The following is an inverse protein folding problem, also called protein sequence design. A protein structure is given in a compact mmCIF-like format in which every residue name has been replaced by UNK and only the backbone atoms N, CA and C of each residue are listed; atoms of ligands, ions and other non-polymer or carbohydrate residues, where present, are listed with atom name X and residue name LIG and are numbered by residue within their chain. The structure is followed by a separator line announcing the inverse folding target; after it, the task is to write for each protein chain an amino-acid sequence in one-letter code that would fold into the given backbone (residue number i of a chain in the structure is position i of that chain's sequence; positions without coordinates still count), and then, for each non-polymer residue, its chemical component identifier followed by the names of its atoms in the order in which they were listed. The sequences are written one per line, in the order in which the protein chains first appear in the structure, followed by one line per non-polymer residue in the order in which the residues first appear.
data_IF_332158211823
#
_entry.id   IF_332158211823
#
_cell.length_a   1.000
_cell.length_b   1.000
_cell.length_c   1.000
_cell.angle_alpha   90.00
_cell.angle_beta   90.00
_cell.angle_gamma   90.00
#
_symmetry.space_group_name_H-M   'P 1'
#
loop_
_entity.id
_entity.type
_entity.pdbx_description
1 polymer ?
#
# COMPACT_ATOMS: atom_id res chain seq x y z
N UNK A 1 5.64 0.45 12.67
CA UNK A 1 5.42 1.94 13.44
C UNK A 1 4.94 1.65 14.96
N UNK A 2 5.31 1.06 15.72
CA UNK A 2 5.00 1.00 17.27
C UNK A 2 5.40 2.66 17.74
N UNK A 3 4.82 3.06 18.89
CA UNK A 3 4.73 3.82 19.81
C UNK A 3 4.72 3.36 21.33
N UNK A 4 4.86 3.94 22.22
CA UNK A 4 5.02 3.88 23.57
C UNK A 4 4.29 5.05 24.13
N UNK A 5 3.06 4.94 24.94
CA UNK A 5 2.60 5.83 25.88
C UNK A 5 3.79 6.07 27.20
N UNK A 6 4.09 7.08 26.67
CA UNK A 6 4.91 7.87 27.80
C UNK A 6 4.54 8.68 28.99
N UNK A 7 3.56 8.72 29.13
CA UNK A 7 2.28 9.19 30.04
C UNK A 7 1.01 8.66 29.40
N UNK A 8 -0.10 8.86 30.42
CA UNK A 8 -1.40 8.39 30.34
C UNK A 8 -1.87 9.63 29.44
N UNK A 9 -2.51 8.70 28.09
CA UNK A 9 -3.19 9.15 26.87
C UNK A 9 -4.73 9.09 27.03
N UNK A 10 -5.08 10.29 26.76
CA UNK A 10 -6.63 10.35 26.88
C UNK A 10 -6.96 10.79 25.35
N UNK A 11 -7.93 9.55 25.21
CA UNK A 11 -8.64 10.21 23.67
C UNK A 11 -9.75 10.84 23.81
N UNK A 12 -10.07 11.36 22.39
CA UNK A 12 -11.44 12.33 22.88
C UNK A 12 -12.28 11.79 22.94
N UNK A 13 -12.58 10.23 22.67
CA UNK A 13 -13.78 9.46 22.93
C UNK A 13 -13.64 9.26 24.16
N UNK A 14 -12.91 9.78 25.36
CA UNK A 14 -12.94 9.39 26.96
C UNK A 14 -11.86 8.09 27.09
N UNK A 15 -11.81 7.53 26.34
CA UNK A 15 -10.62 6.10 26.27
C UNK A 15 -9.36 6.81 26.58
N UNK A 16 -8.74 6.08 27.76
CA UNK A 16 -7.46 6.54 28.46
C UNK A 16 -6.27 4.94 27.77
N UNK A 17 -5.30 5.52 27.28
CA UNK A 17 -4.14 4.15 27.43
C UNK A 17 -3.62 4.75 28.52
N UNK A 18 -3.24 3.55 29.40
CA UNK A 18 -1.95 3.86 30.13
C UNK A 18 -0.80 3.89 29.85
N UNK A 19 0.28 4.85 30.69
CA UNK A 19 1.63 5.16 30.50
C UNK A 19 2.39 4.00 30.65
N UNK A 20 2.66 3.54 29.32
CA UNK A 20 3.68 2.35 29.51
C UNK A 20 3.12 1.14 28.35
N UNK A 21 1.71 1.74 27.89
CA UNK A 21 1.13 0.79 26.98
C UNK A 21 1.71 1.09 25.41
N UNK A 22 2.82 -0.45 24.90
CA UNK A 22 3.00 -0.24 23.06
C UNK A 22 1.48 -0.07 22.36
N UNK A 23 1.51 0.92 21.59
CA UNK A 23 0.79 0.77 20.55
C UNK A 23 0.89 1.48 18.75
N UNK A 24 0.59 1.10 17.94
CA UNK A 24 0.85 1.20 16.72
C UNK A 24 -0.50 1.79 15.31
N UNK A 25 -0.10 2.46 14.45
CA UNK A 25 -1.22 2.19 13.31
C UNK A 25 -1.82 1.00 12.58
N UNK A 26 -2.95 0.91 12.98
CA UNK A 26 -3.67 -0.58 12.30
C UNK A 26 -3.71 -0.33 11.01
N UNK A 27 -2.89 -0.82 10.00
CA UNK A 27 -2.43 -0.50 8.57
C UNK A 27 -3.84 -1.70 8.27
N UNK A 28 -3.80 -2.66 8.42
CA UNK A 28 -4.61 -3.61 7.74
C UNK A 28 -5.81 -3.36 7.64
N UNK A 29 -6.72 -3.25 9.09
CA UNK A 29 -8.01 -2.68 9.34
C UNK A 29 -8.03 -1.13 8.56
N UNK A 30 -7.50 -0.67 8.44
CA UNK A 30 -7.62 0.97 8.13
C UNK A 30 -7.88 0.71 6.50
N UNK A 31 -6.67 -0.07 5.84
CA UNK A 31 -6.89 -0.71 4.27
C UNK A 31 -8.07 -1.26 3.91
N UNK A 32 -8.63 -2.40 4.68
CA UNK A 32 -9.93 -3.06 4.73
C UNK A 32 -11.29 -2.68 5.15
N UNK A 33 -11.21 -1.49 5.75
CA UNK A 33 -12.60 -0.59 6.11
C UNK A 33 -13.48 -0.44 5.06
N UNK A 34 -14.61 -1.51 4.87
CA UNK A 34 -15.20 -1.45 3.89
C UNK A 34 -16.33 0.21 3.89
N UNK A 35 -15.87 1.01 4.82
CA UNK A 35 -16.88 2.22 5.14
C UNK A 35 -16.01 3.18 4.70
N UNK A 36 -14.59 3.32 4.28
CA UNK A 36 -13.39 3.67 3.75
C UNK A 36 -13.14 3.24 2.23
N UNK A 37 -13.21 2.02 1.81
CA UNK A 37 -12.81 1.72 0.72
C UNK A 37 -13.96 0.66 0.12
N UNK A 38 -15.06 0.78 -0.69
CA UNK A 38 -15.74 -0.23 -1.90
C UNK A 38 -15.19 -1.20 -1.90
N UNK A 39 -15.51 -2.52 -1.54
CA UNK A 39 -14.79 -3.76 -2.14
C UNK A 39 -13.96 -3.82 -1.82
N UNK A 40 -13.10 -3.64 -0.40
CA UNK A 40 -11.70 -3.67 -0.10
C UNK A 40 -11.06 -4.46 -0.44
N UNK A 41 -11.23 -5.80 -0.71
CA UNK A 41 -10.14 -7.12 -0.95
C UNK A 41 -10.02 -6.99 -2.47
N UNK A 42 -10.71 -6.34 -3.23
CA UNK A 42 -10.81 -6.34 -4.74
C UNK A 42 -9.76 -5.57 -5.36
N UNK A 43 -8.72 -6.24 -6.09
CA UNK A 43 -7.97 -5.07 -6.65
C UNK A 43 -8.73 -4.44 -7.59
N UNK A 44 -8.76 -3.19 -7.62
CA UNK A 44 -9.38 -2.49 -8.32
C UNK A 44 -8.03 -1.13 -8.61
N UNK A 45 -7.76 -1.63 -10.18
CA UNK A 45 -6.44 -0.23 -10.24
C UNK A 45 -6.67 1.37 -10.31
N UNK A 46 -8.85 1.48 -10.92
CA UNK A 46 -9.10 2.66 -10.67
C UNK A 46 -9.81 3.23 -9.37
N UNK A 47 -9.76 2.58 -7.99
CA UNK A 47 -10.47 2.79 -7.08
C UNK A 47 -9.90 4.31 -6.86
N UNK A 48 -8.85 4.67 -6.23
CA UNK A 48 -8.00 6.11 -6.02
C UNK A 48 -8.09 7.01 -7.26
N UNK A 49 -8.45 6.93 -8.14
CA UNK A 49 -8.99 7.78 -9.61
C UNK A 49 -10.29 8.59 -9.39
N UNK A 50 -11.01 7.16 -9.52
CA UNK A 50 -12.94 7.44 -9.08
C UNK A 50 -12.57 8.31 -7.98
N UNK A 51 -12.49 7.92 -6.38
CA UNK A 51 -12.35 8.28 -5.60
C UNK A 51 -11.92 10.04 -5.55
N UNK A 52 -11.08 10.20 -5.79
CA UNK A 52 -10.48 11.97 -5.85
C UNK A 52 -11.33 12.41 -7.10
N UNK A 53 -11.89 11.60 -8.33
CA UNK A 53 -13.16 12.38 -8.85
C UNK A 53 -14.19 13.27 -8.02
N UNK A 54 -14.52 12.23 -8.24
CA UNK A 54 -16.07 11.80 -6.98
C UNK A 54 -15.91 12.60 -5.32
N UNK A 55 -14.65 12.69 -4.49
CA UNK A 55 -14.37 13.74 -3.74
C UNK A 55 -14.03 15.16 -4.12
N UNK A 56 -13.72 15.67 -5.57
CA UNK A 56 -13.31 16.49 -5.85
C UNK A 56 -11.60 17.11 -5.54
N UNK A 57 -11.08 15.94 -5.07
CA UNK A 57 -9.28 16.25 -4.10
C UNK A 57 -8.76 15.03 -4.84
N UNK A 58 -7.96 15.34 -5.57
CA UNK A 58 -7.27 14.66 -6.24
C UNK A 58 -5.74 14.45 -5.33
N UNK A 59 -5.66 15.92 -4.47
CA UNK A 59 -4.14 16.03 -4.16
C UNK A 59 -4.26 14.39 -3.05
N UNK A 60 -5.46 14.12 -2.59
CA UNK A 60 -5.42 13.78 -1.07
C UNK A 60 -4.72 11.90 -1.71
N UNK A 61 -5.99 12.04 -3.08
CA UNK A 61 -6.38 10.67 -3.30
C UNK A 61 -4.29 10.37 -4.23
N UNK A 62 -3.32 11.30 -4.19
CA UNK A 62 -2.03 10.75 -4.46
C UNK A 62 -1.86 10.00 -3.99
N UNK A 63 -1.01 8.53 -4.34
CA UNK A 63 -0.08 7.88 -3.91
C UNK A 63 0.86 8.08 -2.60
N UNK A 64 1.24 9.18 -2.75
CA UNK A 64 1.95 10.13 -1.34
C UNK A 64 1.62 10.84 -1.19
N UNK A 65 0.18 10.96 -0.73
CA UNK A 65 -0.49 11.97 0.33
C UNK A 65 -0.50 10.69 1.65
N UNK A 66 -0.35 11.84 2.66
CA UNK A 66 -0.12 11.26 4.16
C UNK A 66 -1.33 11.69 4.97
N UNK A 67 -2.60 11.14 5.06
CA UNK A 67 -4.42 11.60 5.14
C UNK A 67 -4.40 10.16 6.32
N UNK A 68 -5.27 10.58 7.22
CA UNK A 68 -6.00 9.88 7.95
C UNK A 68 -6.51 9.06 7.78
N UNK A 69 -7.14 8.55 6.63
CA UNK A 69 -7.90 7.14 5.60
C UNK A 69 -6.45 6.92 5.01
N UNK A 70 -5.31 7.03 4.86
CA UNK A 70 -4.37 6.34 4.22
C UNK A 70 -2.96 6.50 4.79
N UNK A 71 -2.63 5.96 5.95
CA UNK A 71 -1.71 6.36 6.74
C UNK A 71 -0.48 4.87 6.28
N UNK A 72 0.02 4.77 5.20
CA UNK A 72 0.90 4.10 4.04
C UNK A 72 2.05 4.54 4.65
N UNK A 73 2.27 5.55 4.69
CA UNK A 73 3.67 6.70 4.72
C UNK A 73 3.52 7.44 6.42
N UNK A 74 2.62 6.74 7.18
CA UNK A 74 2.18 7.56 8.43
C UNK A 74 2.13 8.97 8.48
N UNK A 75 2.15 9.51 9.53
CA UNK A 75 1.63 11.07 9.56
C UNK A 75 2.29 11.73 10.37
N UNK A 76 1.79 13.00 10.35
CA UNK A 76 2.93 13.94 11.17
C UNK A 76 4.46 14.26 10.97
N UNK A 77 4.87 14.54 12.37
CA UNK A 77 6.28 14.50 12.31
C UNK A 77 7.44 13.26 11.98
N UNK A 78 6.58 12.11 11.74
CA UNK A 78 7.20 11.00 11.55
C UNK A 78 6.36 10.43 10.33
N UNK A 79 5.77 11.06 9.34
CA UNK A 79 5.70 10.70 8.03
C UNK A 79 6.88 10.60 7.16
N UNK A 80 6.70 9.22 6.13
CA UNK A 80 7.68 9.26 5.65
C UNK A 80 8.47 9.87 4.72
N UNK A 81 9.07 10.88 4.83
CA UNK A 81 10.16 11.50 3.86
C UNK A 81 10.54 10.97 2.86
N UNK A 82 10.89 9.69 2.25
CA UNK A 82 11.11 9.43 1.20
C UNK A 82 10.21 8.94 0.62
N UNK A 83 8.54 9.18 0.59
CA UNK A 83 7.42 8.54 -0.34
C UNK A 83 7.10 9.33 -1.41
N UNK A 84 7.75 10.50 -1.74
CA UNK A 84 7.94 11.04 -3.09
C UNK A 84 9.02 10.48 -3.85
N UNK A 85 10.09 10.36 -3.75
CA UNK A 85 11.38 9.48 -4.10
C UNK A 85 11.12 8.12 -4.27
N UNK A 86 10.31 7.08 -3.56
CA UNK A 86 9.66 6.43 -3.45
C UNK A 86 8.57 5.58 -4.52
N UNK A 87 7.88 6.96 -4.62
CA UNK A 87 6.42 6.52 -5.46
C UNK A 87 7.39 6.81 -7.64
N UNK A 88 8.20 7.91 -7.24
CA UNK A 88 8.49 7.82 -8.21
C UNK A 88 9.67 6.69 -8.88
N UNK A 89 10.65 5.67 -7.89
CA UNK A 89 11.01 4.78 -8.46
C UNK A 89 10.61 3.75 -8.74
N UNK A 90 9.21 3.62 -7.93
CA UNK A 90 7.64 2.68 -8.46
C UNK A 90 7.12 2.89 -10.00
N UNK A 91 7.18 4.31 -10.10
CA UNK A 91 6.48 4.41 -11.25
C UNK A 91 7.63 4.44 -12.43
N UNK A 92 8.88 4.59 -12.23
CA UNK A 92 9.51 4.48 -13.19
C UNK A 92 10.57 2.64 -13.51
N UNK A 93 10.34 2.23 -12.35
CA UNK A 93 10.06 0.97 -12.54
C UNK A 93 9.18 -0.20 -13.60
N UNK A 94 8.01 0.18 -12.90
CA UNK A 94 6.64 -0.03 -13.78
C UNK A 94 7.15 0.65 -15.38
N UNK A 95 6.95 1.78 -15.78
CA UNK A 95 7.19 1.60 -16.89
C UNK A 95 8.38 1.31 -17.82
N UNK A 96 9.33 0.67 -17.27
CA UNK A 96 10.67 0.37 -17.62
C UNK A 96 10.18 -1.00 -17.88
N UNK A 97 9.45 -1.94 -16.91
CA UNK A 97 8.78 -3.29 -17.22
C UNK A 97 7.90 -3.43 -18.06
N UNK A 98 6.74 -2.37 -18.12
CA UNK A 98 5.41 -2.40 -18.87
C UNK A 98 6.03 -2.08 -20.14
N UNK A 99 7.18 -1.52 -21.00
CA UNK A 99 7.83 -1.09 -21.73
C UNK A 99 8.57 -1.64 -22.52
N UNK A 100 9.26 -2.74 -22.05
CA UNK A 100 10.04 -4.02 -22.38
C UNK A 100 9.95 -5.35 -22.19
N UNK A 101 8.95 -6.08 -21.53
CA UNK A 101 8.57 -6.78 -21.37
C UNK A 101 7.30 -7.05 -21.17
N UNK A 102 6.56 -8.28 -21.93
CA UNK A 102 5.48 -9.02 -21.77
C UNK A 102 5.51 -10.05 -20.14
N UNK A 103 5.20 -9.87 -18.82
CA UNK A 103 5.08 -10.52 -18.11
C UNK A 103 4.04 -11.89 -17.99
N UNK A 104 4.27 -12.56 -17.45
CA UNK A 104 3.09 -13.44 -16.63
C UNK A 104 3.14 -14.53 -15.69
N UNK A 105 3.12 -14.94 -14.33
CA UNK A 105 2.65 -15.72 -13.76
C UNK A 105 3.42 -17.19 -14.07
N UNK A 106 4.72 -17.95 -13.87
CA UNK A 106 4.44 -19.31 -14.40
C UNK A 106 3.45 -20.58 -14.55
N UNK A 107 2.83 -20.22 -13.09
CA UNK A 107 1.47 -21.26 -12.91
C UNK A 107 0.52 -20.23 -12.75
N UNK A 108 -0.75 -20.77 -13.37
CA UNK A 108 -1.91 -20.10 -13.48
C UNK A 108 -2.63 -19.60 -12.01
N UNK A 109 -1.91 -20.06 -10.91
CA UNK A 109 -2.38 -19.23 -9.81
C UNK A 109 -1.89 -18.00 -9.22
N UNK A 110 -3.04 -17.19 -8.60
CA UNK A 110 -2.65 -16.28 -8.13
C UNK A 110 -1.78 -16.34 -7.10
N UNK A 111 -0.19 -15.69 -6.72
CA UNK A 111 0.31 -15.86 -5.66
C UNK A 111 0.30 -14.92 -4.35
N UNK A 112 -0.30 -15.91 -3.12
CA UNK A 112 -0.83 -15.12 -2.24
C UNK A 112 0.23 -14.90 -1.45
N UNK A 113 0.34 -13.45 -0.88
CA UNK A 113 1.96 -13.50 -0.12
C UNK A 113 1.30 -13.65 2.20
N UNK A 114 2.34 -13.33 2.49
CA UNK A 114 1.78 -13.69 3.92
C UNK A 114 2.90 -12.80 4.61
N UNK A 115 1.92 -12.48 6.34
CA UNK A 115 2.40 -11.33 7.03
C UNK A 115 3.84 -11.69 8.23
N UNK A 116 4.71 -11.60 7.80
CA UNK A 116 5.51 -11.48 8.94
C UNK A 116 5.93 -10.54 9.54
N UNK A 117 5.86 -10.94 10.56
CA UNK A 117 5.41 -9.83 12.38
C UNK A 117 4.34 -8.89 11.34
N UNK A 118 4.55 -7.35 11.18
CA UNK A 118 4.40 -6.24 10.59
C UNK A 118 4.37 -6.20 9.73
N UNK A 119 5.06 -6.37 8.53
CA UNK A 119 5.16 -6.59 7.24
C UNK A 119 4.31 -7.86 6.32
N UNK A 120 3.69 -6.82 5.23
CA UNK A 120 3.45 -7.91 4.62
C UNK A 120 4.55 -8.44 3.53
N UNK A 121 4.47 -9.56 3.05
CA UNK A 121 5.62 -10.14 1.94
C UNK A 121 4.92 -10.75 0.66
N UNK A 122 5.56 -10.58 -0.06
CA UNK A 122 4.31 -11.50 -1.29
C UNK A 122 5.39 -12.73 -1.28
N UNK A 123 4.66 -13.64 -2.02
CA UNK A 123 4.98 -15.36 -1.92
C UNK A 123 6.61 -14.99 -2.87
N UNK A 124 7.54 -15.28 -1.99
CA UNK A 124 8.65 -15.33 -2.32
C UNK A 124 9.09 -16.78 -3.37
N UNK A 125 8.06 -17.59 -3.17
CA UNK A 125 8.30 -18.63 -4.47
C UNK A 125 7.24 -18.49 -5.23
N UNK A 126 6.73 -17.00 -5.82
CA UNK A 126 6.13 -16.90 -7.26
C UNK A 126 7.44 -16.86 -8.15
N UNK A 127 6.85 -17.91 -9.46
CA UNK A 127 7.92 -17.51 -10.27
C UNK A 127 7.16 -16.51 -10.94
N UNK A 128 7.78 -15.21 -11.99
CA UNK A 128 7.24 -14.48 -13.03
C UNK A 128 8.21 -14.76 -14.09
N UNK A 129 7.33 -15.12 -15.41
CA UNK A 129 8.23 -14.89 -16.73
C UNK A 129 8.45 -14.01 -17.73
N UNK A 130 8.98 -13.57 -18.08
CA UNK A 130 9.51 -12.41 -19.02
C UNK A 130 9.75 -12.44 -20.17
N UNK A 131 9.34 -11.87 -21.03
CA UNK A 131 9.77 -12.07 -22.50
C UNK A 131 10.18 -10.64 -23.01
N UNK A 132 11.01 -10.23 -23.70
CA UNK A 132 11.39 -8.47 -24.42
C UNK A 132 10.66 -8.51 -25.76
N UNK A 133 9.46 -7.46 -25.42
CA UNK A 133 8.58 -7.58 -26.34
C UNK A 133 9.76 -7.24 -27.88
N UNK A 134 10.79 -6.81 -28.08
CA UNK A 134 11.33 -6.68 -29.35
C UNK A 134 11.81 -8.02 -29.82
N UNK A 135 11.87 -9.33 -28.83
CA UNK A 135 11.92 -10.38 -29.23
C UNK A 135 10.24 -11.13 -29.55
N UNK A 136 10.73 -11.20 -31.21
CA UNK A 136 9.03 -12.18 -31.28
C UNK A 136 8.97 -13.47 -31.77
N UNK A 137 10.16 -13.89 -31.69
CA UNK A 137 10.87 -15.41 -31.74
C UNK A 137 10.01 -16.40 -30.58
N UNK A 138 9.55 -15.94 -29.04
CA UNK A 138 9.19 -16.39 -28.05
C UNK A 138 7.79 -16.03 -27.81
N UNK A 139 6.80 -16.98 -27.83
CA UNK A 139 5.39 -16.68 -27.25
C UNK A 139 5.24 -16.78 -26.03
N UNK A 140 4.74 -16.15 -25.26
CA UNK A 140 4.51 -16.68 -23.57
C UNK A 140 3.24 -15.91 -23.05
#
# INVERSE_FOLDING_TARGET
MGRLALTDLRFSNGVVLPKGTPFGIPLWPLAHDPELWPEPSAFDPWRHLKMGEAEGNRVDNLMTAARPRWLLWGRGRHACPGRFFVVHVIKITAVMLLSSYDMRFADDVTPVGEYIGSGFMPDMKAEIQFRDRKDTSVQI
#
